data_IF_633288969150
#
_entry.id   IF_633288969150
#
_cell.length_a   1.000
_cell.length_b   1.000
_cell.length_c   1.000
_cell.angle_alpha   90.00
_cell.angle_beta   90.00
_cell.angle_gamma   90.00
#
_symmetry.space_group_name_H-M   'P 1'
#
loop_
_entity.id
_entity.type
_entity.pdbx_description
1 polymer ?
#
# COMPACT_ATOMS: atom_id res chain seq x y z
N UNK A 1 6.51 19.63 -9.18
CA UNK A 1 7.51 19.68 -8.27
C UNK A 1 8.66 18.66 -8.18
N UNK A 2 9.75 18.06 -9.08
CA UNK A 2 10.72 16.85 -8.61
C UNK A 2 11.73 17.14 -9.52
N UNK A 3 12.57 18.61 -9.11
CA UNK A 3 13.69 18.97 -9.34
C UNK A 3 14.91 18.70 -8.63
N UNK A 4 14.57 18.12 -7.15
CA UNK A 4 15.99 17.63 -6.58
C UNK A 4 15.86 16.34 -6.29
N UNK A 5 16.84 15.42 -6.89
CA UNK A 5 17.56 14.40 -6.47
C UNK A 5 17.22 13.55 -5.09
N UNK A 6 17.39 14.41 -4.12
CA UNK A 6 16.82 14.23 -2.79
C UNK A 6 15.55 14.23 -2.69
N UNK A 7 14.44 14.31 -3.15
CA UNK A 7 13.10 14.27 -2.87
C UNK A 7 12.64 12.94 -3.66
N UNK A 8 13.18 12.87 -4.74
CA UNK A 8 12.90 11.96 -5.46
C UNK A 8 13.64 10.21 -4.65
N UNK A 9 14.91 10.39 -4.44
CA UNK A 9 15.21 9.29 -3.31
C UNK A 9 14.28 8.88 -2.25
N UNK A 10 14.24 9.87 -1.24
CA UNK A 10 12.89 10.11 -0.68
C UNK A 10 11.66 9.28 -0.47
N UNK A 11 10.99 9.97 -1.47
CA UNK A 11 9.81 9.15 -2.43
C UNK A 11 9.89 7.90 -2.40
N UNK A 12 10.88 7.71 -3.52
CA UNK A 12 11.08 6.11 -3.86
C UNK A 12 11.38 4.86 -2.44
N UNK A 13 12.09 5.56 -1.49
CA UNK A 13 12.11 4.86 -0.23
C UNK A 13 10.93 4.39 0.21
N UNK A 14 9.95 5.62 0.36
CA UNK A 14 8.51 5.52 1.09
C UNK A 14 7.61 4.38 0.14
N UNK A 15 8.03 4.29 -1.48
CA UNK A 15 7.11 3.45 -2.57
C UNK A 15 7.99 2.50 -1.63
N UNK A 16 9.36 2.26 -1.62
CA UNK A 16 9.84 0.95 -1.02
C UNK A 16 9.03 -0.16 0.07
N UNK A 17 8.79 1.03 1.37
CA UNK A 17 8.20 0.48 2.21
C UNK A 17 6.83 0.08 2.00
N UNK A 18 5.91 1.02 1.54
CA UNK A 18 4.38 1.01 1.08
C UNK A 18 4.36 -0.75 0.07
N UNK A 19 5.25 -0.95 -0.87
CA UNK A 19 5.04 -1.87 -1.77
C UNK A 19 5.52 -3.10 -0.72
N UNK A 20 7.10 -3.11 0.35
CA UNK A 20 7.17 -4.10 1.58
C UNK A 20 5.91 -4.69 1.97
N UNK A 21 5.37 -3.26 2.59
CA UNK A 21 3.70 -3.78 3.89
C UNK A 21 3.17 -4.21 2.95
N UNK A 22 2.61 -3.81 1.50
CA UNK A 22 1.80 -4.50 0.96
C UNK A 22 1.98 -5.92 0.57
N UNK A 23 2.82 -6.14 0.07
CA UNK A 23 3.40 -7.69 0.01
C UNK A 23 2.79 -8.27 1.41
N UNK A 24 3.66 -8.05 2.33
CA UNK A 24 3.54 -8.74 3.56
C UNK A 24 1.95 -9.16 3.76
N UNK A 25 0.73 -7.75 3.58
CA UNK A 25 -0.64 -7.94 4.12
C UNK A 25 -1.34 -8.91 2.80
N UNK A 26 -0.37 -8.54 1.39
CA UNK A 26 -1.25 -9.82 0.64
C UNK A 26 -1.07 -10.63 0.81
N UNK A 27 0.42 -11.27 1.70
CA UNK A 27 0.19 -12.92 1.62
C UNK A 27 -0.54 -12.82 2.99
N UNK A 28 -0.43 -12.43 4.01
CA UNK A 28 -1.67 -12.60 4.91
C UNK A 28 -3.08 -12.59 4.26
N UNK A 29 -3.20 -11.88 3.95
CA UNK A 29 -5.02 -11.51 3.21
C UNK A 29 -5.11 -13.39 2.46
N UNK A 30 -3.93 -13.35 2.07
CA UNK A 30 -3.68 -15.23 1.27
C UNK A 30 -4.29 -16.22 1.90
N UNK A 31 -3.67 -16.48 3.16
CA UNK A 31 -3.42 -16.97 4.15
C UNK A 31 -5.02 -16.93 4.79
N UNK A 32 -5.25 -16.01 5.18
CA UNK A 32 -6.67 -15.55 6.00
C UNK A 32 -7.77 -15.91 4.72
N UNK A 33 -7.56 -15.99 3.92
CA UNK A 33 -8.48 -16.19 2.52
C UNK A 33 -8.85 -17.59 2.98
N UNK A 34 -7.29 -18.31 2.60
CA UNK A 34 -7.23 -19.78 2.66
C UNK A 34 -8.38 -20.95 3.72
N UNK A 35 -7.43 -19.73 5.49
CA UNK A 35 -8.30 -20.20 6.59
C UNK A 35 -10.19 -20.28 6.63
N UNK A 36 -10.37 -19.16 6.29
CA UNK A 36 -11.81 -18.75 5.70
C UNK A 36 -12.67 -19.82 5.03
N UNK A 37 -11.83 -20.63 4.19
CA UNK A 37 -12.41 -21.26 3.04
C UNK A 37 -12.18 -22.61 3.63
N UNK A 38 -11.02 -22.94 4.36
CA UNK A 38 -10.75 -24.06 5.01
C UNK A 38 -11.79 -24.35 6.33
N UNK A 39 -12.72 -23.27 6.94
CA UNK A 39 -13.80 -22.95 8.04
C UNK A 39 -12.70 -23.13 8.96
N UNK A 40 -11.43 -22.36 9.41
CA UNK A 40 -10.75 -22.37 10.66
C UNK A 40 -10.94 -21.74 10.88
N UNK A 41 -12.20 -20.99 12.10
CA UNK A 41 -12.11 -19.93 13.27
C UNK A 41 -11.22 -19.25 13.73
N UNK A 42 -10.43 -20.55 14.43
CA UNK A 42 -9.39 -20.31 15.33
C UNK A 42 -8.34 -19.42 14.47
N UNK A 43 -8.04 -19.85 13.11
CA UNK A 43 -7.09 -18.87 12.68
C UNK A 43 -7.46 -17.83 11.59
N UNK A 44 -8.71 -17.58 11.13
CA UNK A 44 -9.75 -16.39 11.07
C UNK A 44 -9.42 -15.02 11.89
N UNK A 45 -10.16 -15.67 13.57
CA UNK A 45 -9.38 -15.14 14.70
C UNK A 45 -8.47 -14.06 15.00
N UNK A 46 -7.41 -14.88 14.67
CA UNK A 46 -5.90 -14.47 14.56
C UNK A 46 -5.53 -13.60 13.78
N UNK A 47 -5.78 -14.28 12.36
CA UNK A 47 -5.34 -13.29 11.46
C UNK A 47 -5.94 -12.48 11.20
N UNK A 48 -7.57 -12.61 11.19
CA UNK A 48 -7.99 -11.22 10.42
C UNK A 48 -7.78 -9.42 11.60
N UNK A 49 -7.65 -10.02 12.64
CA UNK A 49 -6.69 -8.29 13.14
C UNK A 49 -5.96 -8.10 12.86
N UNK A 50 -5.29 -9.44 12.91
CA UNK A 50 -3.32 -9.04 11.69
C UNK A 50 -3.43 -8.24 10.65
N UNK A 51 -4.37 -8.86 9.87
CA UNK A 51 -4.60 -8.21 8.55
C UNK A 51 -5.49 -7.04 8.13
N UNK A 52 -6.53 -6.68 9.27
CA UNK A 52 -6.84 -5.78 9.47
C UNK A 52 -5.91 -4.80 9.83
N UNK A 53 -5.00 -4.76 10.87
CA UNK A 53 -3.78 -3.66 11.48
C UNK A 53 -3.11 -3.65 10.19
N UNK A 54 -2.64 -3.97 8.86
CA UNK A 54 -2.32 -4.28 8.20
C UNK A 54 -2.56 -3.35 7.26
N UNK A 55 -3.62 -3.80 6.86
CA UNK A 55 -4.23 -2.71 6.08
C UNK A 55 -4.67 -1.31 6.02
N UNK A 56 -4.95 -0.91 7.90
CA UNK A 56 -4.89 0.26 8.22
C UNK A 56 -4.13 0.77 8.13
N UNK A 57 -2.83 0.15 8.17
CA UNK A 57 -1.28 0.55 8.22
C UNK A 57 -1.09 1.49 6.83
N UNK A 58 -1.13 0.56 5.77
CA UNK A 58 -1.02 0.80 4.45
C UNK A 58 -1.91 2.04 4.19
N UNK A 59 -3.33 2.38 5.08
CA UNK A 59 -4.11 3.22 4.30
C UNK A 59 -3.77 4.36 4.98
N UNK A 60 -2.84 4.19 5.95
CA UNK A 60 -2.24 5.44 6.61
C UNK A 60 -0.80 5.86 6.29
N UNK A 61 0.01 4.56 5.90
CA UNK A 61 1.11 5.31 4.96
C UNK A 61 0.66 5.86 3.73
N UNK A 62 -0.54 5.39 2.60
CA UNK A 62 -0.47 6.25 1.53
C UNK A 62 -1.24 7.53 1.80
N UNK A 63 -1.70 7.37 2.93
CA UNK A 63 -2.75 9.32 3.38
C UNK A 63 -1.43 9.95 3.61
N UNK A 64 -0.02 9.84 4.71
CA UNK A 64 0.53 10.63 4.91
C UNK A 64 1.18 10.81 3.26
N UNK A 65 1.67 10.10 2.44
CA UNK A 65 2.41 10.47 1.51
C UNK A 65 1.69 11.40 0.79
N UNK A 66 -0.02 11.62 0.44
CA UNK A 66 -0.37 12.89 0.20
C UNK A 66 -0.45 14.40 1.32
N UNK A 67 -0.37 14.07 2.35
CA UNK A 67 0.24 15.36 3.38
C UNK A 67 0.97 15.77 3.53
N UNK A 68 2.11 15.06 2.80
CA UNK A 68 3.54 15.58 2.29
C UNK A 68 3.56 16.07 1.10
N UNK A 69 2.53 16.10 -0.01
CA UNK A 69 2.57 16.18 -1.32
C UNK A 69 3.43 15.61 -2.23
N UNK A 70 2.97 14.59 -2.01
CA UNK A 70 4.15 13.28 -2.40
C UNK A 70 3.51 12.63 -3.53
N UNK A 71 1.87 12.55 -3.54
CA UNK A 71 1.29 12.09 -4.90
C UNK A 71 -0.05 12.55 -4.23
N UNK A 72 -1.24 12.63 -4.86
CA UNK A 72 -2.44 13.37 -4.90
C UNK A 72 -3.00 12.20 -4.18
N UNK A 73 -4.34 12.12 -3.75
CA UNK A 73 -5.37 11.40 -2.91
C UNK A 73 -5.94 10.40 -3.60
N UNK A 74 -5.79 10.66 -4.82
CA UNK A 74 -6.25 9.05 -5.70
C UNK A 74 -5.69 7.89 -5.26
N UNK A 75 -4.63 7.83 -4.59
CA UNK A 75 -3.79 6.56 -4.61
C UNK A 75 -4.30 6.10 -2.78
N UNK A 76 -4.29 6.56 -1.57
CA UNK A 76 -5.09 6.18 -0.86
C UNK A 76 -6.27 6.14 -0.99
N UNK A 77 -7.19 6.56 -1.93
CA UNK A 77 -8.21 6.13 -2.01
C UNK A 77 -8.83 4.72 -2.77
N UNK A 78 -7.29 4.76 -4.17
CA UNK A 78 -7.12 3.49 -4.94
C UNK A 78 -7.41 2.14 -3.62
N UNK A 79 -6.52 2.64 -2.52
CA UNK A 79 -6.20 1.64 -1.66
C UNK A 79 -7.03 1.39 -0.14
N UNK A 80 -8.18 2.20 -0.51
CA UNK A 80 -8.95 1.79 0.30
C UNK A 80 -10.28 1.10 -0.65
N UNK A 81 -10.54 1.84 -1.69
CA UNK A 81 -11.50 0.29 -2.98
C UNK A 81 -11.63 -0.65 -2.59
N UNK A 82 -10.40 -1.11 -3.14
CA UNK A 82 -9.53 -2.16 -3.31
C UNK A 82 -9.54 -3.10 -2.07
N UNK A 83 -9.75 -2.87 -0.71
CA UNK A 83 -9.43 -3.57 0.35
C UNK A 83 -7.67 -3.73 0.64
N UNK A 84 -6.32 -2.69 0.06
CA UNK A 84 -5.69 -2.67 0.63
C UNK A 84 -4.46 -3.50 -0.16
N UNK A 85 -3.92 -4.87 -0.45
CA UNK A 85 -2.86 -5.08 -1.61
C UNK A 85 -2.99 -4.61 -2.74
N UNK A 86 -4.32 -5.04 -3.73
CA UNK A 86 -4.18 -4.78 -5.05
C UNK A 86 -4.29 -3.42 -5.62
N UNK A 87 -4.50 -2.27 -4.51
CA UNK A 87 -4.77 -0.85 -4.73
C UNK A 87 -3.23 -0.64 -4.68
N UNK A 88 -2.64 -1.09 -3.24
CA UNK A 88 -1.28 -0.52 -2.84
C UNK A 88 -0.13 -0.52 -4.29
N UNK A 89 -0.31 -1.71 -4.61
CA UNK A 89 0.53 -2.35 -5.48
C UNK A 89 0.32 -1.61 -6.83
N UNK A 90 -0.45 -1.31 -7.23
CA UNK A 90 -1.59 -0.34 -8.81
C UNK A 90 -0.51 0.64 -8.15
N UNK A 91 -1.07 1.36 -7.77
CA UNK A 91 -0.66 2.90 -7.49
C UNK A 91 0.83 2.75 -7.04
N UNK A 92 1.45 1.70 -6.53
CA UNK A 92 3.20 2.08 -6.46
C UNK A 92 3.63 2.34 -7.83
N UNK A 93 2.85 0.87 -8.87
CA UNK A 93 3.53 0.72 -10.14
C UNK A 93 3.30 2.32 -10.91
N UNK A 94 2.20 3.05 -10.44
CA UNK A 94 1.81 3.82 -11.75
C UNK A 94 2.41 5.45 -11.04
N UNK A 95 2.66 4.76 -9.59
CA UNK A 95 3.90 6.42 -9.02
C UNK A 95 5.18 6.47 -9.84
N UNK A 96 5.81 4.80 -9.56
CA UNK A 96 6.82 4.75 -9.63
C UNK A 96 7.15 5.14 -11.88
N UNK A 97 6.23 4.71 -11.95
CA UNK A 97 6.15 5.27 -13.76
C UNK A 97 6.07 6.55 -13.89
N UNK A 98 5.05 7.57 -13.44
CA UNK A 98 5.46 9.07 -13.42
C UNK A 98 6.77 9.76 -13.08
N UNK A 99 7.11 9.21 -12.31
CA UNK A 99 8.68 9.62 -11.61
C UNK A 99 9.87 9.41 -12.46
N UNK A 100 9.97 8.11 -13.11
CA UNK A 100 10.39 7.68 -14.58
C UNK A 100 10.34 8.82 -15.35
N UNK A 101 9.12 9.48 -15.73
CA UNK A 101 8.85 10.36 -16.73
C UNK A 101 8.70 11.72 -16.14
N UNK A 102 9.19 11.75 -15.34
CA UNK A 102 9.19 13.48 -14.87
C UNK A 102 7.68 14.28 -14.64
N UNK A 103 6.73 12.88 -14.54
CA UNK A 103 5.55 13.67 -14.67
C UNK A 103 4.92 13.65 -13.39
N UNK A 104 3.96 14.57 -12.72
CA UNK A 104 3.76 14.77 -11.34
C UNK A 104 2.83 14.06 -11.05
N UNK A 105 3.05 13.18 -9.73
CA UNK A 105 2.67 12.00 -9.09
C UNK A 105 1.09 11.87 -8.61
#
# INVERSE_FOLDING_TARGET
MNADPTERARTLRRLNVIAVVAILDALLLAVLLWASFSDDEGMVHILGPIHGGGYVALLALCAVGCFEERWDWWFPGLVLVTLGPPGSLIGDWILRRKLAQGTPA
#
